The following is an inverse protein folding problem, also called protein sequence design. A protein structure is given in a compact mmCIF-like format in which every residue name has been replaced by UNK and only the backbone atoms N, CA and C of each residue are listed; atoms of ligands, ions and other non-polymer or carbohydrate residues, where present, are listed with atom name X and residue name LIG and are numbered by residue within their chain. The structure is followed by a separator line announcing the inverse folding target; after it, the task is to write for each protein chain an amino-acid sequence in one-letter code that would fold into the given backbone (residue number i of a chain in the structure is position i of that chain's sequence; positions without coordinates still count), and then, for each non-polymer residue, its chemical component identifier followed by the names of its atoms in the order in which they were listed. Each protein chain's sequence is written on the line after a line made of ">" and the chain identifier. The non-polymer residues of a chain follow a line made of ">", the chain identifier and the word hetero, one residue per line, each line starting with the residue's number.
data_IF_925674608744
#
_entry.id   IF_925674608744
#
_cell.length_a   1.000
_cell.length_b   1.000
_cell.length_c   1.000
_cell.angle_alpha   90.00
_cell.angle_beta   90.00
_cell.angle_gamma   90.00
#
_symmetry.space_group_name_H-M   'P 1'
#
loop_
_entity.id
_entity.type
_entity.pdbx_description
1 polymer ?
#
# COMPACT_ATOMS: atom_id res chain seq x y z
N UNK A 1 -22.78 10.85 3.40
CA UNK A 1 -22.27 9.99 4.22
C UNK A 1 -21.51 9.46 3.27
N UNK A 2 -19.99 9.70 3.76
CA UNK A 2 -19.19 9.12 2.55
C UNK A 2 -19.24 7.86 2.69
N UNK A 3 -19.35 7.25 1.50
CA UNK A 3 -19.13 5.38 1.20
C UNK A 3 -17.94 5.30 1.33
N UNK A 4 -17.58 4.39 2.36
CA UNK A 4 -16.04 3.65 2.46
C UNK A 4 -16.09 2.61 1.21
N UNK A 5 -15.51 3.20 0.54
CA UNK A 5 -14.65 2.19 -0.67
C UNK A 5 -14.06 1.27 0.44
N UNK A 6 -14.48 0.65 0.77
CA UNK A 6 -13.75 -0.75 0.82
C UNK A 6 -12.99 -1.34 0.04
N UNK A 7 -11.71 -0.62 -0.47
CA UNK A 7 -11.30 -1.11 -1.54
C UNK A 7 -10.54 -2.52 -1.52
N UNK A 8 -10.89 -3.66 -1.48
CA UNK A 8 -10.49 -4.83 -1.04
C UNK A 8 -9.47 -5.18 -1.58
N UNK A 9 -7.81 -5.04 -1.45
CA UNK A 9 -6.74 -5.09 -1.89
C UNK A 9 -6.88 -6.94 -2.10
N UNK A 10 -6.45 -7.77 -3.14
CA UNK A 10 -6.06 -9.04 -3.35
C UNK A 10 -4.73 -9.29 -3.94
N UNK A 11 -4.22 -10.46 -3.51
CA UNK A 11 -4.12 -11.30 -4.38
C UNK A 11 -3.34 -11.27 -5.54
N UNK A 12 -2.24 -10.50 -6.32
CA UNK A 12 -2.35 -10.82 -8.40
C UNK A 12 -3.13 -9.37 -8.28
N UNK A 13 -3.17 -8.21 -7.26
CA UNK A 13 -3.84 -6.90 -7.90
C UNK A 13 -2.67 -5.98 -8.12
N UNK A 14 -2.88 -5.32 -9.39
CA UNK A 14 -1.84 -4.05 -9.42
C UNK A 14 -2.28 -3.01 -8.76
N UNK A 15 -0.88 -2.18 -8.10
CA UNK A 15 -1.67 -1.48 -6.99
C UNK A 15 -0.24 -0.20 -7.54
N UNK A 16 -0.70 0.66 -7.21
CA UNK A 16 0.28 2.03 -6.77
C UNK A 16 0.51 2.72 -5.57
N UNK A 17 1.74 3.00 -5.12
CA UNK A 17 2.26 3.62 -3.67
C UNK A 17 1.51 4.77 -3.88
N UNK A 18 0.91 5.40 -2.46
CA UNK A 18 0.16 6.55 -2.51
C UNK A 18 1.07 7.58 -1.38
N UNK A 19 0.75 8.49 -1.06
CA UNK A 19 0.98 9.26 0.16
C UNK A 19 0.22 8.85 1.29
N UNK A 20 0.48 8.31 2.46
CA UNK A 20 -1.11 8.63 3.40
C UNK A 20 -1.19 9.71 3.95
N UNK A 21 -0.77 11.17 3.52
CA UNK A 21 -0.71 12.20 4.37
C UNK A 21 -1.77 12.80 4.90
N UNK A 22 -1.51 13.34 6.27
CA UNK A 22 -0.48 13.03 7.20
C UNK A 22 -1.25 12.12 8.16
N UNK A 23 -0.09 11.13 9.20
CA UNK A 23 -0.47 10.53 9.98
C UNK A 23 -1.44 10.94 10.62
N UNK A 24 -2.74 10.00 11.10
CA UNK A 24 -3.20 10.64 12.07
C UNK A 24 -2.54 11.06 13.18
N UNK A 25 -3.29 12.12 14.52
CA UNK A 25 -2.94 12.36 15.33
C UNK A 25 -2.68 11.42 16.32
N UNK A 26 -1.33 11.55 17.00
CA UNK A 26 -0.72 10.42 17.69
C UNK A 26 0.18 9.08 16.99
N UNK A 27 -0.26 9.05 15.67
CA UNK A 27 0.25 7.94 14.97
C UNK A 27 1.89 7.93 14.21
N UNK A 28 2.92 7.35 14.75
CA UNK A 28 4.28 8.40 14.32
C UNK A 28 4.16 7.92 12.74
N UNK A 29 4.64 8.90 12.24
CA UNK A 29 5.20 9.13 10.68
C UNK A 29 6.17 8.17 10.29
N UNK A 30 4.93 6.95 9.58
CA UNK A 30 5.98 5.91 9.20
C UNK A 30 6.71 6.28 7.40
N UNK A 31 7.20 6.42 7.44
CA UNK A 31 8.38 7.17 6.30
C UNK A 31 8.18 5.62 5.20
N UNK A 32 7.98 5.10 5.79
CA UNK A 32 8.23 3.52 4.91
C UNK A 32 7.26 3.33 3.92
N UNK A 33 8.13 3.90 2.77
CA UNK A 33 7.67 3.98 1.69
C UNK A 33 7.17 5.76 0.81
N UNK A 34 7.40 6.64 1.71
CA UNK A 34 7.56 7.85 0.76
C UNK A 34 8.14 7.76 -0.45
N UNK A 35 9.39 6.89 -1.06
CA UNK A 35 10.14 7.03 -2.00
C UNK A 35 9.64 5.50 -2.55
N UNK A 36 8.32 5.41 -2.81
CA UNK A 36 7.98 4.38 -3.19
C UNK A 36 6.74 5.01 -4.00
N UNK A 37 6.16 6.28 -3.19
CA UNK A 37 4.95 6.94 -3.49
C UNK A 37 5.07 7.19 -5.24
N UNK A 38 4.20 6.64 -6.04
CA UNK A 38 4.06 6.63 -7.32
C UNK A 38 4.67 5.41 -8.44
N UNK A 39 5.14 4.58 -7.19
CA UNK A 39 5.83 3.60 -7.82
C UNK A 39 4.62 2.11 -8.23
N UNK A 40 4.35 1.45 -9.00
CA UNK A 40 3.69 0.73 -9.55
C UNK A 40 4.12 -0.58 -8.96
N UNK A 41 3.17 -1.50 -8.45
CA UNK A 41 3.26 -3.18 -7.58
C UNK A 41 2.77 -4.14 -8.16
N UNK A 42 2.81 -4.88 -7.45
CA UNK A 42 1.57 -6.83 -7.54
C UNK A 42 1.78 -7.12 -6.43
N UNK A 43 0.42 -7.10 -6.10
CA UNK A 43 0.50 -7.66 -4.52
C UNK A 43 0.84 -9.20 -4.42
N UNK A 44 1.33 -9.62 -3.45
CA UNK A 44 2.24 -11.35 -3.68
C UNK A 44 1.36 -11.69 -2.51
N UNK A 45 1.18 -11.46 -1.40
CA UNK A 45 0.43 -11.14 0.08
C UNK A 45 -0.49 -10.58 0.91
N UNK A 46 -1.11 -11.14 1.32
CA UNK A 46 -1.77 -10.26 2.26
C UNK A 46 -1.35 -10.78 3.96
N UNK A 47 -0.84 -10.06 4.86
CA UNK A 47 -0.46 -10.18 6.22
C UNK A 47 -1.84 -9.66 7.22
N UNK A 48 -1.69 -10.23 8.01
CA UNK A 48 -2.61 -9.78 9.09
C UNK A 48 -2.55 -8.22 9.52
N UNK A 49 -3.70 -7.68 10.00
CA UNK A 49 -3.78 -6.23 10.41
C UNK A 49 -3.36 -5.56 9.23
N UNK A 50 -4.12 -6.01 7.66
CA UNK A 50 -3.56 -4.86 6.75
C UNK A 50 -2.41 -4.38 6.16
N UNK A 51 -1.38 -5.05 6.71
CA UNK A 51 -0.14 -5.05 5.82
C UNK A 51 -0.50 -6.13 4.31
N UNK A 52 0.59 -5.74 3.65
CA UNK A 52 0.46 -6.73 2.07
C UNK A 52 1.99 -6.57 2.16
N UNK A 53 2.37 -8.07 1.44
CA UNK A 53 3.72 -7.85 0.67
C UNK A 53 3.68 -7.49 -1.00
N UNK A 54 3.99 -6.40 -1.34
CA UNK A 54 4.39 -6.29 -2.84
C UNK A 54 5.68 -6.41 -3.24
N UNK A 55 5.39 -6.63 -5.06
CA UNK A 55 6.89 -6.65 -5.70
C UNK A 55 6.27 -5.31 -6.42
N UNK A 56 7.28 -4.34 -6.64
CA UNK A 56 7.70 -3.62 -7.42
C UNK A 56 8.57 -3.98 -8.55
N UNK A 57 8.30 -3.29 -9.38
CA UNK A 57 9.06 -4.15 -10.76
C UNK A 57 10.37 -3.04 -10.92
N UNK A 58 11.15 -3.76 -11.19
CA UNK A 58 12.67 -3.36 -10.86
C UNK A 58 13.48 -3.46 -9.55
N UNK A 59 12.94 -3.66 -8.20
CA UNK A 59 13.20 -3.76 -6.90
C UNK A 59 13.68 -5.44 -7.12
N UNK A 60 14.88 -5.72 -6.41
CA UNK A 60 15.02 -7.05 -5.94
C UNK A 60 14.54 -7.97 -4.76
N UNK A 61 13.91 -7.58 -4.05
CA UNK A 61 13.25 -7.38 -2.80
C UNK A 61 11.37 -7.19 -2.70
N UNK A 62 10.87 -8.11 -2.45
CA UNK A 62 9.48 -7.78 -1.79
C UNK A 62 9.67 -6.57 -0.68
N UNK A 63 8.30 -6.03 -0.66
CA UNK A 63 8.45 -4.80 0.34
C UNK A 63 7.38 -4.79 1.01
N UNK A 64 7.24 -4.94 1.93
CA UNK A 64 5.76 -4.60 2.94
C UNK A 64 5.16 -3.30 3.30
N UNK A 65 3.92 -3.12 3.04
CA UNK A 65 3.07 -2.09 2.49
C UNK A 65 1.86 -1.80 3.55
N UNK A 66 1.64 -1.30 3.82
CA UNK A 66 0.04 -0.97 4.37
C UNK A 66 -1.30 -0.60 3.39
N UNK A 67 -2.31 -1.65 3.83
CA UNK A 67 -3.38 -1.16 2.29
C UNK A 67 -4.06 0.38 2.59
N UNK A 68 -3.15 1.06 3.34
CA UNK A 68 -3.87 2.63 3.81
C UNK A 68 -2.47 3.18 2.44
N UNK A 69 -1.54 2.69 2.22
CA UNK A 69 -0.53 3.03 1.45
C UNK A 69 -0.54 2.80 -0.13
N UNK A 70 -1.79 2.04 -0.17
CA UNK A 70 -2.12 1.78 -1.81
C UNK A 70 -2.84 1.63 -2.34
N UNK A 71 -2.92 2.39 -3.49
CA UNK A 71 -4.75 2.40 -4.62
C UNK A 71 -4.57 1.39 -5.59
N UNK A 72 -5.40 0.57 -5.33
CA UNK A 72 -5.49 -0.70 -6.80
C UNK A 72 -6.00 0.73 -8.00
N UNK A 73 -5.21 -0.14 -9.39
CA UNK A 73 -4.93 0.35 -10.38
C UNK A 73 -6.46 -0.27 -10.88
N UNK A 74 -6.52 -1.32 -11.02
CA UNK A 74 -7.66 -2.15 -11.43
C UNK A 74 -8.50 -3.42 -11.00
#
# INVERSE_FOLDING_TARGET
>A
MPTRFRMTIAVGDRVQFIDPSPPPPGEPDRKFGRHLVGKMATVLELVRFGGVIVQIDGEARPIAASCRELRKLS
#
